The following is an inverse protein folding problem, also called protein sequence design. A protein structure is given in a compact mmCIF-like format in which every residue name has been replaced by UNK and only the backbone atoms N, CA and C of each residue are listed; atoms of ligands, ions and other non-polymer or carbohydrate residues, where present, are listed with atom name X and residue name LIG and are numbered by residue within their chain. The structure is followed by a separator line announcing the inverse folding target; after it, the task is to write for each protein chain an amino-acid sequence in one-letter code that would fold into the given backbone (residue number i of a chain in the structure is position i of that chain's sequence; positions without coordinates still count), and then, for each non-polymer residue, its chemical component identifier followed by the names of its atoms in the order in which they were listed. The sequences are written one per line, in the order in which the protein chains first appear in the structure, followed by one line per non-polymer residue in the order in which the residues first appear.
data_IF_619019457297
#
_entry.id   IF_619019457297
#
_cell.length_a   1.000
_cell.length_b   1.000
_cell.length_c   1.000
_cell.angle_alpha   90.00
_cell.angle_beta   90.00
_cell.angle_gamma   90.00
#
_symmetry.space_group_name_H-M   'P 1'
#
loop_
_entity.id
_entity.type
_entity.pdbx_description
1 polymer ?
#
# COMPACT_ATOMS: atom_id res chain seq x y z
N UNK A 1 36.52 4.01 -11.16
CA UNK A 1 36.05 4.82 -10.15
C UNK A 1 35.07 3.88 -9.04
N UNK A 2 35.35 3.68 -7.99
CA UNK A 2 35.06 2.74 -7.06
C UNK A 2 33.60 3.60 -7.03
N UNK A 3 32.35 2.28 -7.26
CA UNK A 3 30.78 2.87 -6.97
C UNK A 3 30.78 2.87 -5.19
N UNK A 4 30.32 3.96 -5.31
CA UNK A 4 29.67 3.72 -3.63
C UNK A 4 28.85 3.10 -3.24
N UNK A 5 29.36 2.69 -2.04
CA UNK A 5 28.22 1.82 -1.36
C UNK A 5 27.02 2.11 -1.12
N UNK A 6 26.28 1.54 -1.80
CA UNK A 6 24.94 2.42 -1.66
C UNK A 6 24.70 2.02 -0.39
N UNK A 7 24.67 2.77 0.91
CA UNK A 7 24.49 3.09 2.68
C UNK A 7 22.68 2.86 2.25
N UNK A 8 22.48 1.76 2.84
CA UNK A 8 20.34 2.40 2.94
C UNK A 8 20.50 1.93 4.53
N UNK A 9 19.71 3.80 4.63
CA UNK A 9 19.23 3.79 5.79
C UNK A 9 17.37 3.10 6.17
N UNK A 10 17.22 2.77 7.12
CA UNK A 10 15.78 2.35 7.34
C UNK A 10 15.19 3.20 7.91
N UNK A 11 14.16 3.85 7.42
CA UNK A 11 13.01 4.97 7.91
C UNK A 11 12.26 4.22 8.38
N UNK A 12 11.59 3.50 8.08
CA UNK A 12 10.17 2.42 8.49
C UNK A 12 10.45 1.35 8.08
N UNK A 13 9.67 -0.08 9.21
CA UNK A 13 9.80 -1.20 8.94
C UNK A 13 8.52 -1.53 9.56
N UNK A 14 7.62 -2.41 8.48
CA UNK A 14 6.44 -3.05 9.22
C UNK A 14 6.51 -4.70 8.99
N UNK A 15 5.62 -5.38 9.50
CA UNK A 15 5.65 -7.02 8.84
C UNK A 15 5.72 -7.04 7.76
N UNK A 16 5.12 -6.36 6.49
CA UNK A 16 4.95 -6.44 4.75
C UNK A 16 5.95 -5.60 4.16
N UNK A 17 6.24 -4.81 4.54
CA UNK A 17 6.81 -3.67 3.66
C UNK A 17 7.96 -3.20 4.89
N UNK A 18 9.12 -2.31 4.33
CA UNK A 18 10.38 -1.60 4.31
C UNK A 18 10.22 -0.08 3.49
N UNK A 19 10.41 0.89 4.48
CA UNK A 19 11.17 2.16 3.62
C UNK A 19 12.25 2.43 4.07
N UNK A 20 13.13 2.57 2.87
CA UNK A 20 14.62 3.11 3.33
C UNK A 20 15.10 3.92 2.57
N UNK A 21 15.71 5.07 2.77
CA UNK A 21 16.91 6.32 2.03
C UNK A 21 17.93 5.73 1.66
N UNK A 22 18.43 5.56 0.11
CA UNK A 22 19.97 5.59 -0.23
C UNK A 22 20.36 6.35 -0.21
N UNK A 23 21.52 6.31 -0.18
CA UNK A 23 22.83 7.37 -0.10
C UNK A 23 22.28 7.91 -1.63
N UNK A 24 22.43 7.01 -2.84
CA UNK A 24 21.67 7.61 -4.06
C UNK A 24 20.63 8.79 -4.16
N UNK A 25 20.08 8.95 -3.01
CA UNK A 25 19.01 9.98 -3.02
C UNK A 25 17.65 9.70 -3.43
N UNK A 26 17.71 8.28 -3.75
CA UNK A 26 16.38 7.83 -4.17
C UNK A 26 15.84 6.62 -2.76
N UNK A 27 14.47 6.21 -2.75
CA UNK A 27 13.75 6.03 -1.57
C UNK A 27 13.52 4.72 -2.03
N UNK A 28 13.52 3.25 -1.20
CA UNK A 28 13.18 1.95 -1.78
C UNK A 28 12.19 1.82 -0.75
N UNK A 29 10.88 1.60 -1.42
CA UNK A 29 9.87 1.06 -0.96
C UNK A 29 9.83 -0.48 -1.14
N UNK A 30 9.75 -1.89 -0.55
CA UNK A 30 9.76 -3.09 -0.66
C UNK A 30 9.15 -3.15 0.12
N UNK A 31 8.14 -4.47 -0.73
CA UNK A 31 6.60 -5.14 0.05
C UNK A 31 7.53 -6.47 -0.58
N UNK A 32 7.40 -7.00 0.35
CA UNK A 32 7.91 -8.67 0.37
C UNK A 32 8.75 -8.97 -0.69
N UNK A 33 8.76 -9.48 -1.90
CA UNK A 33 9.98 -9.33 -2.51
C UNK A 33 10.41 -8.39 -3.60
N UNK A 34 9.26 -7.27 -3.76
CA UNK A 34 9.26 -6.20 -4.48
C UNK A 34 9.59 -5.35 -4.05
N UNK A 35 10.89 -4.98 -4.69
CA UNK A 35 11.23 -3.43 -4.62
C UNK A 35 10.96 -1.84 -5.73
N UNK A 36 10.71 -1.10 -5.38
CA UNK A 36 10.32 -0.03 -6.07
C UNK A 36 11.25 0.97 -5.28
N UNK A 37 12.15 1.72 -6.55
CA UNK A 37 12.82 3.11 -6.33
C UNK A 37 12.12 4.36 -6.78
N UNK A 38 12.01 5.22 -5.63
CA UNK A 38 11.16 6.38 -6.10
C UNK A 38 11.80 7.75 -5.60
N UNK A 39 11.48 9.23 -6.49
CA UNK A 39 12.21 10.08 -5.27
C UNK A 39 10.98 10.19 -3.93
N UNK A 40 10.82 11.01 -3.12
CA UNK A 40 10.27 11.67 -1.96
C UNK A 40 8.97 11.88 -2.77
N UNK A 41 9.03 12.54 -3.41
CA UNK A 41 7.36 13.16 -4.44
C UNK A 41 6.75 12.40 -4.80
N UNK A 42 7.84 11.47 -5.46
CA UNK A 42 6.50 10.49 -6.30
C UNK A 42 6.07 9.40 -4.92
N UNK A 43 7.05 9.30 -3.84
CA UNK A 43 6.56 8.67 -2.84
C UNK A 43 5.03 9.10 -1.94
N UNK A 44 5.47 10.15 -1.72
CA UNK A 44 4.11 10.91 -1.21
C UNK A 44 3.16 11.00 -2.20
N UNK A 45 3.35 11.32 -3.54
CA UNK A 45 1.77 11.08 -4.26
C UNK A 45 1.27 9.49 -4.33
N UNK A 46 2.38 8.83 -4.21
CA UNK A 46 1.43 7.03 -4.20
C UNK A 46 1.01 6.86 -2.89
N UNK A 47 2.04 7.73 -1.87
CA UNK A 47 0.88 7.35 -0.99
C UNK A 47 -1.10 7.85 -0.59
N UNK A 48 -0.63 9.22 -0.93
CA UNK A 48 -1.69 9.75 -1.06
C UNK A 48 -2.98 8.55 -2.12
N UNK A 49 -2.30 8.40 -3.17
CA UNK A 49 -3.12 7.77 -3.88
C UNK A 49 -3.86 6.35 -3.22
N UNK A 50 -2.89 5.67 -2.62
CA UNK A 50 -3.33 4.49 -1.61
C UNK A 50 -4.22 4.78 -0.22
N UNK A 51 -4.26 5.68 0.04
CA UNK A 51 -4.65 6.44 1.16
C UNK A 51 -6.45 6.51 0.45
N UNK A 52 -6.57 6.91 -0.14
CA UNK A 52 -7.83 7.16 -0.85
C UNK A 52 -8.83 5.75 -1.60
N UNK A 53 -7.44 4.91 -2.36
CA UNK A 53 -8.09 4.04 -2.35
C UNK A 53 -8.67 2.89 -1.01
N UNK A 54 -7.92 2.87 -0.11
CA UNK A 54 -8.06 2.03 1.64
C UNK A 54 -9.80 2.69 1.87
N UNK A 55 -9.76 4.44 1.55
CA UNK A 55 -11.02 4.91 2.05
C UNK A 55 -12.08 4.47 1.11
N UNK A 56 -12.10 4.18 0.11
CA UNK A 56 -13.10 3.87 -1.03
C UNK A 56 -13.17 2.26 -0.89
N UNK A 57 -12.41 1.71 -0.46
CA UNK A 57 -12.49 0.53 -0.13
C UNK A 57 -13.18 0.20 1.13
N UNK A 58 -13.40 0.86 2.11
CA UNK A 58 -13.77 0.97 3.88
C UNK A 58 -14.94 1.55 2.85
N UNK A 59 -15.66 2.27 2.41
CA UNK A 59 -16.63 2.97 1.99
C UNK A 59 -17.75 1.98 1.26
N UNK A 60 -17.00 1.39 0.52
CA UNK A 60 -17.53 -0.05 -0.01
C UNK A 60 -18.14 -1.14 1.16
N UNK A 61 -17.43 -1.20 1.21
CA UNK A 61 -17.50 -3.15 2.75
C UNK A 61 -18.79 -2.16 3.09
N UNK A 62 -19.22 -1.06 3.49
CA UNK A 62 -20.27 -0.63 4.35
C UNK A 62 -21.43 -0.33 3.88
N UNK A 63 -21.82 -0.46 2.50
CA UNK A 63 -22.20 -0.35 1.36
C UNK A 63 -23.04 -1.51 0.60
N UNK A 64 -22.36 -3.07 0.66
CA UNK A 64 -22.97 -3.82 0.68
C UNK A 64 -24.26 -4.20 1.30
N UNK A 65 -24.89 -4.48 0.54
CA UNK A 65 -26.33 -4.42 1.12
C UNK A 65 -26.64 -5.66 1.68
N UNK A 66 -27.22 -6.26 3.30
CA UNK A 66 -27.09 -7.56 3.62
C UNK A 66 -27.79 -8.97 3.01
N UNK A 67 -27.87 -9.89 2.33
CA UNK A 67 -28.35 -10.75 1.56
C UNK A 67 -29.76 -10.85 2.46
N UNK A 68 -30.33 -10.45 1.12
CA UNK A 68 -31.90 -10.48 1.06
C UNK A 68 -32.12 -12.14 1.16
N UNK A 69 -32.78 -12.46 2.36
CA UNK A 69 -32.79 -13.70 2.96
C UNK A 69 -34.50 -13.33 1.99
N UNK A 70 -34.64 -14.29 1.27
CA UNK A 70 -35.69 -14.61 0.73
C UNK A 70 -36.85 -15.15 1.25
N UNK A 71 -37.04 -14.82 2.43
CA UNK A 71 -38.17 -15.09 3.13
C UNK A 71 -39.40 -15.99 2.18
N UNK A 72 -39.64 -16.44 1.32
CA UNK A 72 -40.65 -16.91 0.10
C UNK A 72 -41.38 -18.09 0.46
N UNK A 73 -42.06 -17.77 1.65
CA UNK A 73 -43.09 -18.37 2.03
C UNK A 73 -44.02 -19.03 1.49
N UNK A 74 -44.20 -20.53 1.68
CA UNK A 74 -44.73 -21.34 1.53
C UNK A 74 -46.32 -21.41 0.67
N UNK A 75 -46.39 -21.54 -0.10
CA UNK A 75 -47.85 -21.97 -0.46
C UNK A 75 -48.14 -23.90 -1.12
N UNK A 76 -49.41 -24.36 -0.28
CA UNK A 76 -49.69 -25.76 -0.69
C UNK A 76 -50.25 -26.06 -1.79
#
# INVERSE_FOLDING_TARGET
MPMPTCCRTILARGPSAEVARCSCGHIHLSIGPVTIRLDEDSLHAAWHTVGDALRALSEGARRAPAPEVQNGEWKQ
#
